data_IF_039760279748
#
_entry.id   IF_039760279748
#
_cell.length_a   1.000
_cell.length_b   1.000
_cell.length_c   1.000
_cell.angle_alpha   90.00
_cell.angle_beta   90.00
_cell.angle_gamma   90.00
#
_symmetry.space_group_name_H-M   'P 1'
#
loop_
_entity.id
_entity.type
_entity.pdbx_description
1 polymer ?
#
# COMPACT_ATOMS: atom_id res chain seq x y z
N UNK A 1 -0.53 -4.93 5.96
CA UNK A 1 0.53 -5.20 7.17
C UNK A 1 0.09 -4.26 8.06
N UNK A 2 0.24 -3.17 7.61
CA UNK A 2 0.35 -1.91 8.50
C UNK A 2 -1.03 -2.22 9.45
N UNK A 3 -1.80 -2.65 9.19
CA UNK A 3 -3.37 -2.68 9.27
C UNK A 3 -3.17 -3.58 10.95
N UNK A 4 -2.53 -5.01 11.00
CA UNK A 4 -2.85 -5.49 11.91
C UNK A 4 -1.78 -5.00 13.18
N UNK A 5 -0.36 -4.78 12.37
CA UNK A 5 0.47 -3.98 13.49
C UNK A 5 0.04 -2.51 14.35
N UNK A 6 -0.90 -2.04 13.61
CA UNK A 6 -1.45 -0.85 14.26
C UNK A 6 -2.73 -1.59 14.75
N UNK A 7 -3.15 -2.46 14.71
CA UNK A 7 -4.52 -3.33 15.64
C UNK A 7 -3.88 -3.25 16.90
N UNK A 8 -2.82 -4.19 16.63
CA UNK A 8 -2.24 -4.95 17.94
C UNK A 8 -1.84 -3.66 18.54
N UNK A 9 -0.98 -2.91 18.25
CA UNK A 9 -0.48 -1.60 19.20
C UNK A 9 -1.56 -1.02 19.53
N UNK A 10 -2.91 -0.28 19.05
CA UNK A 10 -4.02 0.42 19.67
C UNK A 10 -4.89 -0.71 20.83
N UNK A 11 -4.79 -2.21 20.46
CA UNK A 11 -5.03 -2.74 21.63
C UNK A 11 -4.44 -2.44 22.61
N UNK A 12 -2.63 -2.89 22.57
CA UNK A 12 -1.84 -3.02 23.93
C UNK A 12 -1.90 -1.89 24.57
N UNK A 13 -2.19 -0.46 24.03
CA UNK A 13 -2.25 0.66 24.39
C UNK A 13 -3.75 1.01 25.38
N UNK A 14 -5.10 0.45 24.87
CA UNK A 14 -5.88 0.16 25.87
C UNK A 14 -5.75 -1.01 26.96
N UNK A 15 -5.04 -2.14 27.02
CA UNK A 15 -4.81 -3.12 27.86
C UNK A 15 -3.96 -2.01 29.03
N UNK A 16 -2.92 -1.59 28.74
CA UNK A 16 -2.05 -0.84 29.25
C UNK A 16 -2.70 0.79 30.57
N UNK A 17 -3.99 1.23 29.64
CA UNK A 17 -4.60 2.13 30.22
C UNK A 17 -5.82 1.62 31.57
N UNK A 18 -6.19 0.13 31.21
CA UNK A 18 -7.22 -0.31 31.85
C UNK A 18 -6.33 -1.05 33.46
N UNK A 19 -4.94 -1.39 32.78
CA UNK A 19 -3.81 -2.28 34.02
C UNK A 19 -3.65 -1.14 35.26
N UNK A 20 -3.59 0.53 34.90
CA UNK A 20 -3.14 1.28 35.48
C UNK A 20 -4.29 1.87 36.33
N UNK A 21 -5.64 2.17 36.09
CA UNK A 21 -6.93 2.63 36.54
C UNK A 21 -7.08 1.67 37.85
N UNK A 22 -6.70 0.41 38.12
CA UNK A 22 -6.58 -0.29 38.96
C UNK A 22 -6.42 -0.06 40.68
N UNK A 23 -5.05 1.14 40.54
CA UNK A 23 -4.45 1.04 41.48
C UNK A 23 -4.76 2.87 41.94
N UNK A 24 -5.92 3.42 41.90
CA UNK A 24 -6.39 4.85 42.13
C UNK A 24 -7.59 5.38 42.89
N UNK A 25 -8.12 3.71 43.53
CA UNK A 25 -9.67 4.49 44.26
C UNK A 25 -9.55 4.38 45.33
N UNK A 26 -8.88 5.09 46.33
CA UNK A 26 -10.03 5.31 47.86
C UNK A 26 -9.98 6.65 48.29
N UNK A 27 -11.40 6.68 47.52
CA UNK A 27 -12.35 8.48 47.74
C UNK A 27 -13.49 8.51 47.48
N UNK A 28 -14.38 8.58 49.11
CA UNK A 28 -15.90 7.91 48.30
C UNK A 28 -16.73 8.98 48.00
N UNK A 29 -16.97 9.50 46.76
CA UNK A 29 -18.17 10.32 46.09
C UNK A 29 -18.10 10.67 44.68
N UNK A 30 -16.81 9.99 44.21
CA UNK A 30 -17.03 9.83 42.59
C UNK A 30 -17.41 8.12 42.21
N UNK A 31 -18.19 7.72 42.74
CA UNK A 31 -18.48 6.18 42.18
C UNK A 31 -19.23 5.87 40.71
N UNK A 32 -19.57 6.95 40.26
CA UNK A 32 -20.53 7.01 39.02
C UNK A 32 -19.51 7.31 37.87
N UNK A 33 -18.66 8.16 38.39
CA UNK A 33 -17.91 8.41 37.09
C UNK A 33 -17.04 7.29 36.83
N UNK A 34 -16.18 7.04 37.69
CA UNK A 34 -15.79 5.84 37.40
C UNK A 34 -15.96 4.48 36.88
N UNK A 35 -17.00 4.02 37.28
CA UNK A 35 -17.72 2.80 36.85
C UNK A 35 -18.02 2.95 35.34
N UNK A 36 -18.46 3.97 34.91
CA UNK A 36 -19.02 4.81 33.60
C UNK A 36 -17.98 4.80 32.23
N UNK A 37 -16.60 5.40 33.34
CA UNK A 37 -15.03 5.70 32.31
C UNK A 37 -14.75 4.64 32.25
N UNK A 38 -14.89 3.01 32.94
CA UNK A 38 -14.15 1.95 33.37
C UNK A 38 -14.86 1.09 32.25
N UNK A 39 -16.51 1.20 31.76
CA UNK A 39 -17.38 0.45 30.99
C UNK A 39 -17.25 0.89 29.56
N UNK A 40 -16.66 2.46 29.42
CA UNK A 40 -16.24 2.93 28.35
C UNK A 40 -14.82 1.96 27.97
N UNK A 41 -13.96 2.34 28.76
CA UNK A 41 -12.82 1.46 28.82
C UNK A 41 -12.82 -0.10 28.05
N UNK A 42 -13.65 -0.63 28.69
CA UNK A 42 -13.76 -1.97 28.15
C UNK A 42 -14.49 -2.49 26.60
N UNK A 43 -15.46 -1.22 26.80
CA UNK A 43 -15.95 -0.89 25.69
C UNK A 43 -14.55 -1.09 24.22
N UNK A 44 -13.97 0.36 24.46
CA UNK A 44 -12.70 0.24 23.31
C UNK A 44 -11.79 -0.65 23.63
N UNK A 45 -11.52 -1.78 24.55
CA UNK A 45 -10.98 -2.75 24.89
C UNK A 45 -11.33 -4.25 23.57
N UNK A 46 -12.97 -3.82 23.72
CA UNK A 46 -13.66 -4.93 23.06
C UNK A 46 -13.73 -4.38 21.43
N UNK A 47 -13.43 -3.26 21.08
CA UNK A 47 -13.52 -2.61 20.12
C UNK A 47 -11.91 -3.08 18.96
N UNK A 48 -11.29 -2.70 19.83
CA UNK A 48 -9.64 -2.73 19.45
C UNK A 48 -9.56 -4.73 19.19
N UNK A 49 -10.07 -5.54 20.27
CA UNK A 49 -10.05 -6.86 19.92
C UNK A 49 -10.38 -7.48 19.05
N UNK A 50 -11.70 -7.08 18.04
CA UNK A 50 -12.33 -7.38 17.24
C UNK A 50 -11.70 -6.90 15.79
N UNK A 51 -10.75 -5.68 16.48
CA UNK A 51 -10.25 -5.19 15.13
C UNK A 51 -9.04 -6.40 14.40
N UNK A 52 -8.04 -6.74 15.90
CA UNK A 52 -6.94 -7.01 16.26
C UNK A 52 -7.45 -8.84 15.08
N UNK A 53 -8.10 -9.02 15.33
CA UNK A 53 -8.65 -10.61 14.48
C UNK A 53 -9.11 -10.38 13.82
N UNK A 54 -10.13 -9.26 13.42
CA UNK A 54 -9.99 -9.56 11.41
C UNK A 54 -9.14 -9.06 10.69
N UNK A 55 -8.03 -8.19 11.54
CA UNK A 55 -6.88 -8.00 10.85
C UNK A 55 -5.65 -8.79 10.88
N UNK A 56 -5.95 -9.60 11.61
CA UNK A 56 -5.15 -11.16 11.96
C UNK A 56 -4.93 -12.42 10.56
N UNK A 57 -5.74 -11.80 9.42
CA UNK A 57 -6.38 -13.08 8.60
C UNK A 57 -5.41 -11.93 7.24
N UNK A 58 -4.79 -11.13 7.23
CA UNK A 58 -4.49 -10.39 6.27
C UNK A 58 -3.01 -11.21 5.38
N UNK A 59 -3.33 -10.85 3.95
CA UNK A 59 -2.26 -11.38 3.10
C UNK A 59 -0.58 -11.19 3.58
N UNK A 60 0.33 -12.42 3.20
CA UNK A 60 1.72 -12.16 3.12
C UNK A 60 2.15 -12.27 4.89
N UNK A 61 1.22 -13.12 5.14
CA UNK A 61 2.30 -13.92 6.52
C UNK A 61 2.47 -15.25 6.21
N UNK A 62 3.36 -16.32 6.42
CA UNK A 62 3.57 -17.58 5.91
C UNK A 62 2.91 -17.89 7.19
N UNK A 63 2.33 -19.54 6.80
CA UNK A 63 1.70 -20.35 6.76
C UNK A 63 2.23 -20.83 8.23
N UNK A 64 3.53 -20.99 9.26
CA UNK A 64 3.42 -20.99 10.27
C UNK A 64 2.85 -19.68 11.62
N UNK A 65 3.69 -18.49 10.80
CA UNK A 65 3.40 -17.58 11.81
C UNK A 65 2.05 -17.65 11.38
N UNK A 66 1.26 -17.12 10.53
CA UNK A 66 -0.42 -17.29 10.61
C UNK A 66 -1.46 -18.32 11.54
N UNK A 67 -0.81 -19.59 11.25
CA UNK A 67 -1.19 -20.52 13.04
C UNK A 67 -0.59 -20.30 14.19
N UNK A 68 0.40 -19.71 14.32
CA UNK A 68 1.13 -19.37 15.78
C UNK A 68 -0.23 -17.74 16.20
N UNK A 69 -0.14 -16.87 15.46
CA UNK A 69 -0.90 -16.01 15.51
C UNK A 69 -2.46 -16.53 15.94
N UNK A 70 -2.79 -17.40 15.06
CA UNK A 70 -4.02 -17.45 15.31
C UNK A 70 -4.31 -18.61 16.60
N UNK A 71 -3.54 -19.40 16.98
CA UNK A 71 -3.05 -20.22 18.06
C UNK A 71 -3.17 -18.80 18.89
N UNK A 72 -2.09 -17.72 19.28
CA UNK A 72 -2.54 -16.51 20.65
C UNK A 72 -3.46 -16.21 20.64
N UNK A 73 -4.60 -15.43 19.61
CA UNK A 73 -5.71 -14.85 19.75
C UNK A 73 -6.78 -15.51 19.87
N UNK A 74 -6.50 -17.33 20.40
CA UNK A 74 -7.69 -17.87 20.57
C UNK A 74 -7.48 -17.72 22.27
N UNK A 75 -6.22 -18.38 22.79
CA UNK A 75 -5.80 -17.69 24.21
C UNK A 75 -6.12 -16.42 24.64
N UNK A 76 -5.87 -15.19 23.80
CA UNK A 76 -6.22 -14.17 24.63
C UNK A 76 -7.85 -13.95 24.42
N UNK A 77 -8.67 -14.80 23.42
CA UNK A 77 -9.90 -14.68 23.73
C UNK A 77 -10.71 -15.06 24.87
N UNK A 78 -9.96 -16.37 25.21
CA UNK A 78 -10.17 -16.84 26.84
C UNK A 78 -9.85 -15.63 27.72
N UNK A 79 -8.55 -15.79 28.01
CA UNK A 79 -8.08 -14.36 28.76
C UNK A 79 -9.03 -13.05 28.55
N UNK A 80 -9.32 -12.53 27.85
CA UNK A 80 -10.48 -11.51 27.60
C UNK A 80 -11.83 -12.23 28.23
N UNK A 81 -12.63 -13.30 28.03
CA UNK A 81 -13.45 -13.73 28.55
C UNK A 81 -13.17 -13.88 30.29
N UNK A 82 -12.20 -14.37 30.56
CA UNK A 82 -11.71 -14.44 31.86
C UNK A 82 -11.39 -13.38 32.90
N UNK A 83 -11.47 -11.96 32.37
CA UNK A 83 -11.04 -10.34 32.71
C UNK A 83 -9.44 -10.98 32.72
N UNK A 84 -8.70 -11.65 32.24
CA UNK A 84 -7.05 -12.00 33.13
C UNK A 84 -6.15 -10.82 32.56
N UNK A 85 -6.04 -9.61 32.85
CA UNK A 85 -5.50 -8.63 32.20
C UNK A 85 -3.74 -8.63 32.08
N UNK A 86 -3.59 -9.44 33.16
CA UNK A 86 -2.03 -9.50 33.01
C UNK A 86 -1.83 -10.86 31.94
N UNK A 87 -2.30 -12.03 32.02
CA UNK A 87 -2.20 -12.83 31.28
C UNK A 87 -2.35 -12.35 29.56
N UNK A 88 -3.26 -11.48 29.39
CA UNK A 88 -3.58 -11.00 27.92
C UNK A 88 -2.51 -9.96 27.98
N UNK A 89 -2.16 -9.50 28.55
CA UNK A 89 -0.39 -8.66 28.39
C UNK A 89 0.93 -9.63 28.13
N UNK A 90 0.41 -10.50 28.59
CA UNK A 90 1.77 -11.44 28.26
C UNK A 90 1.62 -12.11 26.93
N UNK A 91 0.07 -12.34 26.52
CA UNK A 91 -0.55 -12.49 25.02
C UNK A 91 0.48 -12.25 23.91
N UNK A 92 0.02 -10.73 24.50
CA UNK A 92 -0.46 -9.75 23.74
C UNK A 92 1.76 -9.47 23.19
N UNK A 93 2.41 -9.21 24.14
CA UNK A 93 4.32 -9.80 23.76
C UNK A 93 4.21 -10.34 22.96
N UNK A 94 3.79 -11.98 23.45
CA UNK A 94 4.19 -13.25 22.29
C UNK A 94 4.04 -12.63 20.89
N UNK A 95 2.29 -12.19 20.57
CA UNK A 95 2.18 -11.95 19.49
C UNK A 95 3.00 -10.90 18.50
N UNK A 96 3.33 -10.05 19.37
CA UNK A 96 4.10 -8.57 18.92
C UNK A 96 5.82 -9.52 18.45
N UNK A 97 6.48 -10.27 19.43
CA UNK A 97 7.69 -10.57 18.87
C UNK A 97 7.45 -12.41 17.96
N UNK A 98 6.12 -12.72 18.13
CA UNK A 98 6.35 -13.34 16.20
C UNK A 98 5.94 -12.22 15.43
N UNK A 99 5.28 -11.71 15.39
CA UNK A 99 4.61 -9.84 14.55
C UNK A 99 6.33 -9.75 13.97
N UNK A 100 7.21 -9.48 14.56
CA UNK A 100 8.56 -8.56 14.10
C UNK A 100 9.45 -9.73 13.85
N UNK A 101 9.12 -11.17 13.75
CA UNK A 101 10.05 -12.15 13.23
C UNK A 101 9.22 -12.37 11.80
N UNK A 102 8.36 -12.19 11.52
CA UNK A 102 7.60 -12.45 10.27
C UNK A 102 8.47 -11.24 9.67
N UNK A 103 9.20 -12.13 8.72
CA UNK A 103 9.84 -11.45 7.39
C UNK A 103 9.22 -11.05 6.25
N UNK A 104 8.42 -10.44 6.43
CA UNK A 104 7.85 -9.93 4.90
C UNK A 104 8.85 -9.49 3.74
N UNK A 105 8.54 -10.44 2.63
CA UNK A 105 8.80 -9.58 1.21
C UNK A 105 8.87 -8.21 1.50
N UNK A 106 10.15 -7.32 1.51
CA UNK A 106 10.29 -6.30 1.72
C UNK A 106 9.28 -5.28 0.81
N UNK A 107 8.69 -4.48 0.91
CA UNK A 107 7.89 -2.97 0.11
C UNK A 107 8.95 -3.22 -0.93
N UNK A 108 7.99 -3.80 -2.08
CA UNK A 108 8.72 -3.73 -3.60
C UNK A 108 8.98 -2.37 -4.01
N UNK A 109 10.25 -1.53 -3.72
CA UNK A 109 10.33 -0.31 -3.72
C UNK A 109 10.60 0.01 -5.12
N UNK A 110 10.30 0.22 -5.96
CA UNK A 110 10.32 0.77 -7.04
C UNK A 110 11.25 2.18 -7.33
N UNK A 111 12.34 1.56 -8.35
CA UNK A 111 13.39 2.74 -8.51
C UNK A 111 13.60 3.46 -9.69
N UNK A 112 13.70 4.38 -10.29
CA UNK A 112 14.19 4.92 -11.15
C UNK A 112 15.25 5.69 -11.12
N UNK A 113 16.40 5.61 -11.61
CA UNK A 113 17.77 6.79 -11.29
C UNK A 113 17.75 7.72 -12.21
N UNK A 114 18.37 8.89 -12.04
CA UNK A 114 18.97 9.60 -12.89
C UNK A 114 17.64 10.46 -13.59
N UNK A 115 15.95 10.81 -12.53
CA UNK A 115 15.01 11.51 -13.42
C UNK A 115 15.74 12.68 -12.83
N UNK A 116 15.19 13.25 -14.75
CA UNK A 116 15.61 14.96 -14.87
C UNK A 116 14.73 15.80 -13.19
N UNK A 117 15.23 17.15 -13.10
CA UNK A 117 15.08 17.59 -11.97
C UNK A 117 13.45 18.48 -12.08
N UNK A 118 13.30 18.56 -13.31
CA UNK A 118 12.02 19.14 -13.61
C UNK A 118 10.45 17.78 -13.97
N UNK A 119 10.79 16.79 -13.68
CA UNK A 119 9.86 15.99 -13.52
C UNK A 119 10.22 15.04 -12.32
N UNK A 120 10.67 15.74 -11.69
CA UNK A 120 11.26 14.59 -10.61
C UNK A 120 10.05 14.71 -9.48
N UNK A 121 9.39 15.60 -9.07
CA UNK A 121 8.14 15.37 -8.20
C UNK A 121 7.01 14.65 -8.54
N UNK A 122 6.59 15.08 -9.93
CA UNK A 122 5.35 13.99 -10.90
C UNK A 122 5.98 12.42 -10.54
N UNK A 123 7.12 12.65 -10.93
CA UNK A 123 7.91 11.05 -11.28
C UNK A 123 7.85 10.51 -9.64
N UNK A 124 8.29 11.06 -8.92
CA UNK A 124 8.15 10.64 -7.11
C UNK A 124 6.91 10.75 -6.82
N UNK A 125 5.77 11.40 -7.10
CA UNK A 125 4.79 11.49 -6.81
C UNK A 125 3.41 9.98 -7.45
N UNK A 126 4.58 9.61 -8.44
CA UNK A 126 3.11 8.53 -9.28
C UNK A 126 4.60 7.20 -8.72
N UNK A 127 5.00 7.03 -8.48
CA UNK A 127 6.09 5.87 -8.26
C UNK A 127 5.57 5.44 -6.50
N UNK A 128 5.35 6.45 -5.95
CA UNK A 128 5.14 6.52 -4.49
C UNK A 128 3.55 5.82 -4.66
N UNK A 129 2.26 6.45 -5.54
CA UNK A 129 1.27 6.01 -6.05
C UNK A 129 0.73 4.70 -6.41
N UNK A 130 1.69 4.57 -7.34
CA UNK A 130 2.16 3.27 -8.14
C UNK A 130 2.42 1.75 -6.94
N UNK A 131 3.49 2.43 -6.03
CA UNK A 131 3.96 1.14 -4.99
C UNK A 131 2.66 1.21 -3.95
N UNK A 132 1.51 2.01 -3.56
CA UNK A 132 0.50 1.91 -2.76
C UNK A 132 -0.65 0.90 -3.86
N UNK A 133 -0.67 1.34 -4.53
CA UNK A 133 -1.87 0.61 -5.47
C UNK A 133 -0.99 -1.00 -5.84
N UNK A 134 0.25 -1.14 -6.40
CA UNK A 134 1.00 -2.39 -6.10
C UNK A 134 0.58 -3.21 -5.12
N UNK A 135 0.80 -2.76 -4.01
CA UNK A 135 0.64 -3.30 -2.43
C UNK A 135 -0.79 -3.43 -1.85
N UNK A 136 -1.55 -2.74 -2.50
CA UNK A 136 -3.28 -3.26 -2.18
C UNK A 136 -4.03 -3.83 -2.92
N UNK A 137 -3.37 -4.59 -4.02
CA UNK A 137 -4.04 -5.39 -5.14
C UNK A 137 -4.47 -4.73 -6.23
N UNK A 138 -4.05 -3.45 -6.26
CA UNK A 138 -4.69 -2.91 -7.07
C UNK A 138 -4.09 -2.23 -8.56
N UNK A 139 -3.48 -3.93 -8.87
CA UNK A 139 -2.62 -4.76 -10.07
C UNK A 139 -3.32 -3.31 -11.52
N UNK A 140 -4.66 -3.14 -11.90
CA UNK A 140 -4.99 -2.61 -13.09
C UNK A 140 -4.16 -1.30 -12.63
N UNK A 141 -4.43 -0.55 -11.70
CA UNK A 141 -4.33 1.10 -11.22
C UNK A 141 -2.11 0.95 -11.73
N UNK A 142 -1.77 0.01 -11.15
CA UNK A 142 -0.30 -0.09 -10.97
C UNK A 142 -0.03 0.11 -12.63
N UNK A 143 -0.97 -0.67 -13.67
CA UNK A 143 -0.51 -0.79 -14.50
C UNK A 143 -0.88 0.48 -15.53
N UNK A 144 -1.69 1.30 -15.03
CA UNK A 144 -1.97 2.41 -15.82
C UNK A 144 -1.10 3.65 -15.21
N UNK A 145 -0.39 3.57 -13.98
CA UNK A 145 0.44 4.31 -13.82
C UNK A 145 1.69 4.49 -14.22
N UNK A 146 2.21 3.58 -14.73
CA UNK A 146 3.18 2.93 -15.45
C UNK A 146 2.90 3.88 -16.86
N UNK A 147 1.50 3.79 -17.15
CA UNK A 147 1.96 4.42 -18.67
C UNK A 147 1.74 6.25 -18.36
N UNK A 148 1.35 6.59 -17.29
CA UNK A 148 1.63 7.87 -17.23
C UNK A 148 3.50 8.90 -16.68
N UNK A 149 3.76 7.20 -16.43
CA UNK A 149 5.39 7.53 -16.16
C UNK A 149 6.15 7.74 -17.44
N UNK A 150 5.28 6.35 -18.26
CA UNK A 150 6.05 6.58 -19.79
C UNK A 150 5.89 7.76 -20.38
N UNK A 151 4.60 8.35 -20.28
CA UNK A 151 3.86 9.68 -20.59
C UNK A 151 4.88 10.94 -20.36
N UNK A 152 5.32 10.70 -19.04
CA UNK A 152 6.13 11.98 -18.43
C UNK A 152 7.70 12.18 -18.65
N UNK A 153 8.07 11.28 -19.01
CA UNK A 153 9.51 10.85 -19.48
C UNK A 153 9.79 11.45 -21.37
N UNK A 154 8.26 11.04 -22.52
CA UNK A 154 8.41 10.95 -23.90
C UNK A 154 8.11 12.29 -23.74
N UNK A 155 7.42 12.78 -23.07
CA UNK A 155 7.05 14.29 -22.63
C UNK A 155 8.38 15.19 -22.14
N UNK A 156 9.23 15.04 -21.13
CA UNK A 156 10.44 15.50 -21.45
C UNK A 156 11.22 15.61 -22.60
N UNK A 157 11.35 13.94 -23.31
CA UNK A 157 12.18 13.82 -23.87
C UNK A 157 12.07 14.62 -25.41
N UNK A 158 10.94 14.88 -25.63
CA UNK A 158 10.22 15.46 -26.56
C UNK A 158 10.89 17.18 -26.46
N UNK A 159 10.40 17.72 -25.56
CA UNK A 159 10.98 18.99 -25.00
C UNK A 159 12.62 18.92 -25.39
N UNK A 160 13.76 18.14 -24.59
CA UNK A 160 14.79 17.82 -24.83
C UNK A 160 14.98 17.94 -26.84
N UNK A 161 14.29 17.39 -27.52
CA UNK A 161 14.92 17.21 -28.82
C UNK A 161 14.12 18.60 -29.70
N UNK A 162 13.11 19.52 -29.00
CA UNK A 162 12.69 20.18 -29.46
C UNK A 162 12.99 21.98 -29.25
N UNK A 163 12.97 21.94 -27.96
CA UNK A 163 12.79 22.85 -26.90
C UNK A 163 11.58 23.64 -26.64
N UNK A 164 10.40 22.50 -27.37
CA UNK A 164 9.20 22.82 -27.13
C UNK A 164 8.44 22.29 -26.14
N UNK A 165 7.98 22.58 -25.18
CA UNK A 165 7.16 22.25 -23.71
C UNK A 165 5.21 21.70 -24.83
N UNK A 166 5.23 20.90 -25.05
CA UNK A 166 3.78 19.98 -25.62
C UNK A 166 2.49 20.43 -25.07
N UNK A 167 3.20 20.26 -23.51
CA UNK A 167 1.90 20.36 -22.23
C UNK A 167 1.19 21.75 -22.39
N UNK A 168 1.91 22.43 -23.08
CA UNK A 168 1.21 23.96 -23.13
C UNK A 168 1.07 24.56 -24.34
N UNK A 169 1.08 23.51 -25.10
CA UNK A 169 0.30 23.50 -26.40
C UNK A 169 -0.79 22.60 -27.12
N UNK A 170 -0.53 21.42 -25.89
CA UNK A 170 -1.70 20.51 -26.77
C UNK A 170 -1.48 19.62 -25.02
N UNK A 171 -2.38 19.96 -24.13
CA UNK A 171 -2.57 19.47 -22.88
C UNK A 171 -3.40 18.24 -22.77
N UNK A 172 -3.08 16.97 -22.67
CA UNK A 172 -3.30 15.51 -22.92
C UNK A 172 -3.67 15.24 -23.58
N UNK A 173 -2.43 15.69 -24.72
CA UNK A 173 -2.21 14.16 -25.38
C UNK A 173 -1.96 12.74 -25.35
N UNK A 174 -2.31 12.03 -25.94
CA UNK A 174 -1.94 10.62 -25.58
C UNK A 174 -0.40 9.99 -25.86
N UNK A 175 -0.09 8.99 -25.14
CA UNK A 175 0.82 8.15 -25.77
C UNK A 175 1.32 8.15 -27.02
N UNK A 176 -0.44 7.67 -27.87
CA UNK A 176 0.08 7.39 -29.37
C UNK A 176 0.46 8.36 -29.87
N UNK A 177 0.29 9.63 -29.82
CA UNK A 177 0.14 11.11 -30.68
C UNK A 177 1.47 11.66 -30.03
N UNK A 178 1.81 11.31 -28.77
CA UNK A 178 3.42 12.04 -28.63
C UNK A 178 4.27 11.16 -29.05
N UNK A 179 4.67 9.73 -29.53
CA UNK A 179 4.86 9.14 -30.27
C UNK A 179 5.32 9.61 -31.70
N UNK A 180 4.33 9.72 -32.00
CA UNK A 180 3.96 10.28 -33.97
C UNK A 180 4.68 11.58 -33.85
N UNK A 181 4.59 12.31 -32.89
CA UNK A 181 5.35 13.55 -33.19
C UNK A 181 6.90 13.70 -32.69
N UNK A 182 7.01 12.86 -31.61
CA UNK A 182 8.50 12.55 -31.78
C UNK A 182 9.24 11.77 -32.74
N UNK A 183 8.68 11.10 -33.75
CA UNK A 183 9.25 10.27 -34.99
C UNK A 183 8.94 11.15 -36.02
N UNK A 184 8.19 12.48 -36.12
CA UNK A 184 8.12 13.33 -37.25
C UNK A 184 9.31 14.58 -36.65
N UNK A 185 9.69 14.31 -35.71
CA UNK A 185 11.02 15.16 -35.27
C UNK A 185 12.57 14.11 -35.14
N UNK A 186 12.23 12.95 -36.05
CA UNK A 186 13.67 12.46 -36.55
C UNK A 186 14.11 11.80 -35.01
N UNK A 187 13.40 11.65 -34.01
CA UNK A 187 13.82 11.60 -32.90
C UNK A 187 13.69 9.70 -32.74
N UNK A 188 14.73 8.64 -32.53
CA UNK A 188 14.83 7.53 -32.64
C UNK A 188 14.55 7.09 -31.53
N UNK A 189 13.58 6.05 -31.40
CA UNK A 189 12.85 5.45 -30.70
C UNK A 189 13.32 3.94 -30.25
N UNK A 190 13.59 3.44 -29.03
CA UNK A 190 13.65 1.83 -29.18
C UNK A 190 12.40 0.87 -29.26
N UNK A 191 12.76 -0.03 -29.90
CA UNK A 191 11.40 -0.59 -30.11
C UNK A 191 10.45 -1.24 -28.81
N UNK A 192 11.09 -1.53 -28.00
CA UNK A 192 11.30 -1.84 -26.77
C UNK A 192 10.32 -0.83 -25.96
N UNK A 193 10.52 0.32 -26.23
CA UNK A 193 9.28 2.05 -25.50
C UNK A 193 8.26 1.72 -26.03
N UNK A 194 8.15 1.21 -28.13
CA UNK A 194 6.85 1.01 -28.41
C UNK A 194 6.01 -0.25 -28.25
N UNK A 195 6.61 -1.71 -27.83
CA UNK A 195 6.05 -2.43 -27.69
C UNK A 195 5.35 -2.21 -25.69
N UNK A 196 5.85 -1.87 -24.92
CA UNK A 196 5.92 -1.31 -24.03
C UNK A 196 4.69 -0.65 -23.32
N UNK A 197 4.71 1.08 -24.21
CA UNK A 197 3.70 1.68 -24.49
C UNK A 197 1.73 0.84 -25.49
N UNK A 198 2.25 0.15 -26.41
CA UNK A 198 1.52 -0.62 -26.38
C UNK A 198 0.70 -1.58 -25.52
N UNK A 199 0.86 -2.33 -24.88
CA UNK A 199 0.80 -3.16 -23.85
C UNK A 199 0.06 -2.21 -23.15
N UNK A 200 0.62 -1.09 -21.99
CA UNK A 200 0.01 -0.78 -21.32
C UNK A 200 -1.00 0.14 -21.87
N UNK A 201 -1.40 0.97 -23.04
CA UNK A 201 -2.21 1.41 -23.51
C UNK A 201 -3.40 0.44 -23.67
N UNK A 202 -3.50 -0.44 -24.36
CA UNK A 202 -4.48 -1.98 -24.33
C UNK A 202 -4.95 -1.80 -22.74
N UNK A 203 -4.02 -1.92 -22.04
CA UNK A 203 -4.93 -1.89 -20.50
C UNK A 203 -5.65 -0.88 -20.07
N UNK A 204 -4.93 0.82 -20.52
CA UNK A 204 -5.82 2.04 -19.91
C UNK A 204 -7.34 1.92 -21.10
N UNK A 205 -6.90 1.54 -22.43
CA UNK A 205 -8.38 1.49 -23.23
C UNK A 205 -9.38 0.50 -22.53
N UNK A 206 -8.90 -0.73 -22.06
CA UNK A 206 -9.46 -1.63 -21.54
C UNK A 206 -10.39 -1.09 -20.13
N UNK A 207 -9.24 -0.18 -19.38
CA UNK A 207 -9.78 0.30 -18.14
C UNK A 207 -11.33 1.21 -18.10
N UNK A 208 -11.05 1.84 -19.20
CA UNK A 208 -11.93 2.97 -19.83
C UNK A 208 -13.21 2.37 -20.09
N UNK A 209 -13.23 2.12 -21.66
CA UNK A 209 -14.27 1.54 -21.86
C UNK A 209 -14.64 -0.11 -22.66
N UNK A 210 -15.90 -0.13 -21.92
CA UNK A 210 -16.78 -1.59 -20.98
C UNK A 210 -16.42 -2.53 -22.93
N UNK A 211 -15.61 -3.28 -22.37
CA UNK A 211 -15.03 -4.33 -23.74
C UNK A 211 -16.19 -5.83 -23.19
N UNK A 212 -16.07 -6.69 -24.15
CA UNK A 212 -16.90 -8.00 -23.98
C UNK A 212 -16.10 -8.71 -22.83
N UNK A 213 -14.45 -8.24 -22.62
CA UNK A 213 -14.06 -9.37 -21.25
C UNK A 213 -12.38 -8.04 -20.57
N UNK A 214 -12.88 -7.43 -19.41
CA UNK A 214 -11.89 -6.94 -18.68
C UNK A 214 -10.42 -7.62 -18.43
N UNK A 215 -9.49 -6.69 -18.70
CA UNK A 215 -7.66 -7.38 -18.37
C UNK A 215 -8.08 -7.00 -16.51
N UNK A 216 -7.78 -8.03 -16.11
CA UNK A 216 -7.23 -8.16 -14.66
C UNK A 216 -6.06 -9.12 -14.63
N UNK A 217 -4.97 -7.97 -14.75
CA UNK A 217 -3.57 -8.64 -14.60
C UNK A 217 -3.30 -9.13 -13.31
N UNK A 218 -2.67 -10.41 -12.92
CA UNK A 218 -2.21 -11.16 -11.68
C UNK A 218 -1.01 -10.02 -11.11
N UNK A 219 -0.97 -9.97 -9.69
CA UNK A 219 0.28 -9.43 -9.13
C UNK A 219 1.71 -9.67 -9.84
N UNK A 220 1.82 -10.84 -10.41
CA UNK A 220 2.80 -11.29 -11.55
C UNK A 220 3.15 -10.41 -12.62
N UNK A 221 1.89 -10.29 -13.26
CA UNK A 221 1.66 -9.27 -14.77
C UNK A 221 1.90 -8.03 -14.44
N UNK A 222 1.59 -7.62 -13.37
CA UNK A 222 1.55 -6.26 -13.12
C UNK A 222 2.96 -5.73 -12.49
N UNK A 223 3.54 -6.84 -12.27
CA UNK A 223 4.97 -6.30 -11.33
C UNK A 223 5.62 -6.34 -12.63
N UNK A 224 5.48 -7.56 -13.57
CA UNK A 224 6.44 -7.68 -15.04
C UNK A 224 6.44 -6.28 -15.21
N UNK A 225 5.23 -5.93 -15.79
CA UNK A 225 4.87 -4.62 -16.42
C UNK A 225 5.75 -3.50 -15.89
N UNK A 226 5.72 -2.95 -14.39
CA UNK A 226 6.10 -2.25 -13.80
C UNK A 226 7.70 -2.29 -14.14
N UNK A 227 8.26 -3.57 -13.94
CA UNK A 227 9.91 -3.70 -14.14
C UNK A 227 10.35 -3.58 -15.41
N UNK A 228 9.21 -3.76 -16.52
CA UNK A 228 9.60 -3.48 -18.00
C UNK A 228 9.44 -2.09 -17.86
N UNK A 229 8.53 -1.19 -17.41
CA UNK A 229 8.81 0.06 -17.53
C UNK A 229 9.96 0.95 -17.34
N UNK A 230 10.14 0.24 -15.90
CA UNK A 230 11.40 1.33 -15.20
C UNK A 230 12.65 0.59 -16.30
N UNK A 231 12.63 -0.31 -16.71
CA UNK A 231 13.75 -0.82 -17.58
C UNK A 231 13.54 0.05 -18.81
N UNK A 232 12.50 0.06 -19.52
CA UNK A 232 12.42 0.93 -21.02
C UNK A 232 12.63 2.37 -21.11
N UNK A 233 12.14 2.87 -19.34
CA UNK A 233 12.71 4.69 -18.64
C UNK A 233 13.92 4.65 -18.86
N UNK A 234 14.79 4.32 -18.30
CA UNK A 234 16.25 4.30 -18.45
C UNK A 234 16.45 4.48 -19.53
N UNK A 235 16.17 4.08 -20.86
CA UNK A 235 16.38 4.56 -22.22
C UNK A 235 15.96 5.53 -22.92
N UNK A 236 15.26 6.23 -22.30
CA UNK A 236 15.12 7.93 -22.78
C UNK A 236 15.79 8.40 -22.75
#
# INVERSE_FOLDING_TARGET
MDKFRNSLNKFSDFLSRIGESHMSSKGSSILDYDSKKREYEIKLLNSAFLELKESSAGPGMDEKSAYDISAMLRILSQQFSENDIEGMKKTVNKIKDIERKISYPAEERFRIKNIPNDISDDVGADIKELEKCFGSGCYRASVILCGRLLETFLHRKYFEATGLDLLEKSPGIGLGSLIAKLKEKEVDIDPAIMQQIHLVNQVRIFSVHKKAKAFVPTQDQAHAVILYTLDVIRRI
#
